data_IF_744973385259
#
_entry.id   IF_744973385259
#
_cell.length_a   1.000
_cell.length_b   1.000
_cell.length_c   1.000
_cell.angle_alpha   90.00
_cell.angle_beta   90.00
_cell.angle_gamma   90.00
#
_symmetry.space_group_name_H-M   'P 1'
#
loop_
_entity.id
_entity.type
_entity.pdbx_description
1 polymer ?
#
# COMPACT_ATOMS: atom_id res chain seq x y z
N UNK A 1 16.47 0.64 -6.40
CA UNK A 1 14.97 0.20 -6.33
C UNK A 1 14.30 1.58 -6.34
N UNK A 2 14.19 2.12 -7.41
CA UNK A 2 13.82 3.62 -7.41
C UNK A 2 12.76 3.65 -7.66
N UNK A 3 11.85 2.86 -7.79
CA UNK A 3 10.29 2.96 -7.52
C UNK A 3 10.05 3.07 -5.87
N UNK A 4 10.69 2.44 -5.03
CA UNK A 4 10.73 2.46 -3.64
C UNK A 4 11.49 3.59 -3.01
N UNK A 5 12.24 4.85 -3.47
CA UNK A 5 13.46 5.42 -3.23
C UNK A 5 12.54 6.86 -3.52
N UNK A 6 11.84 6.81 -4.62
CA UNK A 6 11.40 8.34 -4.79
C UNK A 6 9.57 7.85 -4.13
N UNK A 7 9.06 6.90 -3.78
CA UNK A 7 7.69 6.66 -3.70
C UNK A 7 7.32 7.47 -2.05
N UNK A 8 6.55 8.13 -2.12
CA UNK A 8 5.85 9.02 -0.69
C UNK A 8 5.38 7.55 0.83
N UNK A 9 4.94 6.67 0.01
CA UNK A 9 4.35 5.14 0.46
C UNK A 9 4.91 3.96 -0.05
N UNK A 10 5.33 3.08 -0.17
CA UNK A 10 4.61 1.56 -0.99
C UNK A 10 4.34 0.87 -0.01
N UNK A 11 2.97 0.72 -1.36
CA UNK A 11 2.20 -0.47 -0.99
C UNK A 11 2.46 -1.80 -1.14
N UNK A 12 2.42 -2.91 -0.05
CA UNK A 12 3.66 -4.55 -0.66
C UNK A 12 1.86 -5.00 -0.52
N UNK A 13 1.26 -5.71 -1.43
CA UNK A 13 0.13 -6.65 -1.36
C UNK A 13 0.82 -8.21 -0.93
N UNK A 14 1.06 -8.85 0.05
CA UNK A 14 0.87 -10.10 0.38
C UNK A 14 -0.09 -11.16 -0.45
N UNK A 15 0.32 -11.87 -1.42
CA UNK A 15 -0.79 -13.26 -1.49
C UNK A 15 0.50 -14.25 -1.42
N UNK A 16 -0.35 -15.49 -1.88
CA UNK A 16 0.77 -16.92 -1.81
C UNK A 16 1.62 -16.85 -2.87
N UNK A 17 1.76 -16.60 -3.67
CA UNK A 17 2.70 -16.21 -4.93
C UNK A 17 4.01 -15.39 -4.13
N UNK A 18 3.59 -14.18 -3.45
CA UNK A 18 4.46 -13.75 -3.24
C UNK A 18 4.95 -14.20 -2.17
N UNK A 19 4.59 -15.18 -0.94
CA UNK A 19 5.12 -15.08 0.19
C UNK A 19 6.27 -16.66 -0.53
N UNK A 20 5.92 -17.08 -1.68
CA UNK A 20 6.42 -18.85 -2.31
C UNK A 20 7.95 -17.55 -3.29
N UNK A 21 7.52 -16.70 -3.31
CA UNK A 21 8.71 -16.32 -4.19
C UNK A 21 10.24 -15.78 -3.46
N UNK A 22 11.35 -16.15 -3.76
CA UNK A 22 12.48 -16.02 -3.37
C UNK A 22 13.18 -14.09 -3.62
N UNK A 23 11.83 -14.01 -3.91
CA UNK A 23 11.75 -11.70 -3.98
C UNK A 23 11.29 -11.26 -3.61
N UNK A 24 10.48 -11.91 -2.55
CA UNK A 24 9.73 -11.35 -1.14
C UNK A 24 10.30 -10.40 -0.72
N UNK A 25 11.48 -11.20 0.12
CA UNK A 25 12.41 -10.46 1.05
C UNK A 25 13.55 -9.73 0.63
N UNK A 26 13.75 -8.98 -0.67
CA UNK A 26 15.07 -8.33 -1.26
C UNK A 26 13.68 -7.09 -1.49
N UNK A 27 12.51 -6.90 -2.13
CA UNK A 27 11.79 -5.88 -1.93
C UNK A 27 11.12 -5.28 -0.89
N UNK A 28 11.18 -6.00 0.01
CA UNK A 28 11.19 -5.62 1.65
C UNK A 28 12.01 -5.09 2.44
N UNK A 29 13.19 -6.20 2.13
CA UNK A 29 14.07 -5.37 2.85
C UNK A 29 14.51 -3.85 2.12
N UNK A 30 14.44 -3.71 1.26
CA UNK A 30 14.69 -2.55 0.42
C UNK A 30 13.78 -1.23 0.90
N UNK A 31 12.43 -1.50 1.01
CA UNK A 31 11.28 -1.20 1.78
C UNK A 31 11.54 -0.55 2.91
N UNK A 32 11.67 -1.13 3.93
CA UNK A 32 12.21 -1.12 5.21
C UNK A 32 13.12 -0.54 5.65
N UNK A 33 14.72 -0.60 4.70
CA UNK A 33 15.81 0.11 5.18
C UNK A 33 15.70 1.55 4.93
N UNK A 34 14.29 1.89 3.65
CA UNK A 34 14.14 2.66 3.28
C UNK A 34 13.29 3.78 4.21
N UNK A 35 12.44 3.09 4.80
CA UNK A 35 11.25 3.56 5.70
C UNK A 35 12.17 4.27 7.25
N UNK A 36 13.27 3.04 7.73
CA UNK A 36 14.07 4.09 8.77
C UNK A 36 14.75 4.87 8.22
N UNK A 37 15.28 5.12 6.98
CA UNK A 37 16.44 6.02 6.82
C UNK A 37 15.35 7.50 6.99
N UNK A 38 14.01 7.60 6.47
CA UNK A 38 13.38 8.52 6.16
C UNK A 38 12.51 8.40 7.46
N UNK A 39 12.81 8.10 8.72
CA UNK A 39 12.25 8.11 9.97
C UNK A 39 10.55 8.55 10.12
N UNK A 40 9.59 7.43 8.59
CA UNK A 40 8.72 7.56 8.64
C UNK A 40 8.00 6.36 8.24
N UNK A 41 6.86 5.39 8.25
CA UNK A 41 6.50 4.51 8.56
C UNK A 41 5.95 4.80 6.84
N UNK A 42 6.84 4.51 5.91
CA UNK A 42 6.53 4.92 4.33
C UNK A 42 5.76 3.21 3.86
N UNK A 43 6.05 2.05 4.60
CA UNK A 43 5.02 0.46 4.13
C UNK A 43 3.71 0.45 4.75
N UNK A 44 2.68 0.34 4.26
CA UNK A 44 1.20 -0.25 3.97
C UNK A 44 1.53 -1.48 3.42
N UNK A 45 0.92 -2.58 4.34
CA UNK A 45 0.91 -4.16 4.13
C UNK A 45 -0.80 -4.40 3.77
N UNK A 46 -0.72 -4.81 2.81
CA UNK A 46 -2.48 -5.34 2.34
C UNK A 46 -1.99 -7.32 2.37
N UNK A 47 -2.84 -7.71 3.63
CA UNK A 47 -3.33 -9.09 3.27
C UNK A 47 -3.57 -9.70 2.81
N UNK A 48 -3.82 -10.53 1.44
CA UNK A 48 -5.62 -11.30 1.02
C UNK A 48 -5.75 -12.34 1.71
N UNK A 49 -6.88 -12.24 1.47
CA UNK A 49 -8.00 -13.12 2.22
C UNK A 49 -7.47 -15.09 2.42
N UNK A 50 -6.75 -15.36 1.54
CA UNK A 50 -6.52 -16.71 1.12
C UNK A 50 -4.71 -17.36 1.40
N UNK A 51 -4.52 -15.85 2.30
CA UNK A 51 -3.12 -16.50 3.18
C UNK A 51 -3.11 -17.37 4.17
N UNK A 52 -2.85 -17.95 4.56
CA UNK A 52 -2.34 -18.59 5.90
C UNK A 52 -2.52 -18.09 6.78
N UNK A 53 -2.80 -18.59 8.28
CA UNK A 53 -2.85 -17.66 9.75
C UNK A 53 -1.32 -17.33 9.99
N UNK A 54 -1.58 -16.21 10.38
CA UNK A 54 -0.08 -14.81 11.08
C UNK A 54 0.53 -16.10 11.25
N UNK A 55 0.23 -17.42 12.22
CA UNK A 55 1.25 -18.24 13.21
C UNK A 55 1.96 -19.15 11.75
N UNK A 56 1.54 -19.02 10.87
CA UNK A 56 1.86 -20.14 9.72
C UNK A 56 2.83 -19.52 8.62
N UNK A 57 3.49 -17.77 8.45
CA UNK A 57 3.66 -17.31 7.62
C UNK A 57 5.01 -16.89 8.29
N UNK A 58 6.43 -16.70 7.21
CA UNK A 58 7.70 -16.59 7.80
C UNK A 58 8.06 -15.69 8.63
N UNK A 59 8.79 -16.31 9.64
CA UNK A 59 9.16 -15.49 10.65
C UNK A 59 8.89 -13.77 10.80
N UNK A 60 10.20 -13.56 9.48
CA UNK A 60 10.29 -12.37 9.06
C UNK A 60 8.83 -11.56 8.76
N UNK A 61 8.38 -12.03 8.14
CA UNK A 61 6.62 -11.42 7.96
C UNK A 61 5.59 -11.56 9.07
N UNK A 62 6.12 -12.06 10.26
CA UNK A 62 5.15 -12.34 11.17
C UNK A 62 5.77 -11.22 12.13
N UNK A 63 7.14 -11.06 12.10
CA UNK A 63 7.67 -9.87 12.98
C UNK A 63 7.21 -8.55 12.00
N UNK A 64 6.86 -8.41 10.75
CA UNK A 64 6.32 -6.81 10.74
C UNK A 64 4.92 -6.99 10.54
N UNK A 65 4.13 -7.95 10.28
CA UNK A 65 2.90 -7.93 10.67
C UNK A 65 2.49 -7.63 12.13
N UNK A 66 3.56 -7.86 12.85
CA UNK A 66 3.12 -7.25 14.69
C UNK A 66 3.76 -5.85 14.73
N UNK A 67 4.66 -5.44 14.31
CA UNK A 67 5.18 -3.96 14.25
C UNK A 67 4.20 -2.96 13.10
N UNK A 68 3.84 -3.46 12.19
CA UNK A 68 3.43 -2.26 11.03
C UNK A 68 1.41 -2.65 11.01
N UNK A 69 1.18 -1.53 10.72
CA UNK A 69 -1.04 -1.44 10.73
C UNK A 69 -0.69 -2.00 9.00
N UNK A 70 -1.58 -3.18 8.98
CA UNK A 70 -1.59 -4.04 7.91
C UNK A 70 -3.35 -3.94 7.68
N UNK A 71 -3.75 -3.74 6.39
CA UNK A 71 -5.12 -4.04 5.74
C UNK A 71 -5.19 -5.30 5.57
N UNK A 72 -6.26 -6.37 5.90
CA UNK A 72 -7.00 -7.63 4.96
C UNK A 72 -7.86 -6.85 3.73
N UNK A 73 -7.26 -8.12 2.89
CA UNK A 73 -7.79 -7.38 1.90
C UNK A 73 -9.71 -8.25 1.26
N UNK A 74 -10.50 -7.80 1.14
CA UNK A 74 -11.94 -8.85 1.34
C UNK A 74 -12.61 -8.20 1.88
N UNK A 75 -12.46 -7.62 3.07
CA UNK A 75 -13.36 -7.27 3.74
C UNK A 75 -14.54 -5.83 3.02
N UNK A 76 -15.88 -5.41 3.81
CA UNK A 76 -16.60 -4.50 3.41
C UNK A 76 -15.19 -3.12 3.35
N UNK A 77 -15.61 -2.23 2.80
CA UNK A 77 -14.93 -1.31 2.51
C UNK A 77 -13.25 -0.83 2.02
N UNK A 78 -12.68 -1.90 2.10
CA UNK A 78 -10.89 -2.27 1.69
C UNK A 78 -10.45 -0.67 1.05
N UNK A 79 -10.82 -0.94 0.08
CA UNK A 79 -10.83 0.65 -0.91
C UNK A 79 -11.01 1.79 -0.17
N UNK A 80 -12.39 2.16 0.71
CA UNK A 80 -11.82 3.12 1.41
C UNK A 80 -11.14 3.16 2.30
N UNK A 81 -10.58 2.65 3.35
CA UNK A 81 -9.69 2.15 4.21
C UNK A 81 -8.01 2.17 3.54
N UNK A 82 -7.87 2.00 2.59
CA UNK A 82 -6.65 2.19 1.78
C UNK A 82 -6.30 3.58 1.87
N UNK A 83 -7.20 3.71 0.70
CA UNK A 83 -7.15 5.70 0.47
C UNK A 83 -7.47 6.14 1.56
N UNK A 84 -7.97 6.18 2.80
CA UNK A 84 -8.28 6.57 3.87
C UNK A 84 -6.43 6.80 4.79
N UNK A 85 -5.52 5.39 4.20
CA UNK A 85 -4.18 5.25 4.59
C UNK A 85 -3.01 5.73 3.63
N UNK A 86 -3.46 6.18 2.86
CA UNK A 86 -2.11 6.67 1.88
C UNK A 86 -2.31 7.75 2.26
N UNK A 87 -1.23 9.11 1.65
CA UNK A 87 -0.77 10.31 2.12
C UNK A 87 -2.13 10.95 1.09
N UNK A 88 -2.86 11.87 1.08
CA UNK A 88 -3.79 12.73 0.78
C UNK A 88 -3.02 13.50 -0.24
N UNK A 89 -3.03 13.26 -1.67
CA UNK A 89 -2.65 14.15 -2.58
C UNK A 89 -2.66 16.19 -2.15
N UNK A 90 -1.67 16.17 -1.58
CA UNK A 90 -1.27 18.30 -1.40
C UNK A 90 -2.12 18.43 -2.88
N UNK A 91 -1.76 17.57 -3.96
CA UNK A 91 -1.93 18.28 -5.40
C UNK A 91 -3.38 18.51 -5.94
N UNK A 92 -4.40 18.19 -5.28
CA UNK A 92 -6.04 18.89 -4.89
C UNK A 92 -5.60 20.36 -4.46
N UNK A 93 -4.97 21.01 -4.88
CA UNK A 93 -4.76 22.24 -5.24
C UNK A 93 -6.38 22.67 -5.53
N UNK A 94 -7.28 22.98 -4.54
CA UNK A 94 -8.40 23.80 -5.52
C UNK A 94 -8.31 24.17 -6.75
N UNK A 95 -8.89 23.71 -7.63
CA UNK A 95 -8.66 24.75 -9.33
C UNK A 95 -8.67 26.05 -8.94
N UNK A 96 -7.87 27.09 -8.95
CA UNK A 96 -8.25 28.66 -8.39
C UNK A 96 -8.69 28.83 -10.37
N UNK A 97 -8.87 28.28 -11.03
CA UNK A 97 -9.54 28.90 -12.07
C UNK A 97 -10.86 27.67 -12.43
N UNK A 98 -11.97 28.40 -13.34
CA UNK A 98 -13.00 27.65 -13.47
C UNK A 98 -13.41 26.83 -14.67
N UNK A 99 -12.03 27.02 -15.36
CA UNK A 99 -12.02 26.03 -16.84
C UNK A 99 -11.23 24.78 -16.90
N UNK A 100 -10.75 24.36 -15.68
CA UNK A 100 -9.92 22.88 -15.41
C UNK A 100 -10.94 21.89 -14.82
N UNK A 101 -12.13 22.39 -14.29
CA UNK A 101 -13.10 21.33 -14.02
C UNK A 101 -13.45 20.54 -15.08
N UNK A 102 -13.64 21.10 -16.14
CA UNK A 102 -13.88 20.05 -17.02
C UNK A 102 -13.44 18.94 -17.50
N UNK A 103 -12.06 18.79 -16.86
CA UNK A 103 -11.37 17.39 -17.17
C UNK A 103 -11.77 16.54 -16.26
N UNK A 104 -12.91 16.69 -15.31
CA UNK A 104 -12.60 15.29 -14.19
C UNK A 104 -13.72 14.93 -14.84
N UNK A 105 -13.35 13.37 -15.28
CA UNK A 105 -14.13 12.27 -15.70
C UNK A 105 -14.96 11.35 -14.15
N UNK A 106 -16.24 11.90 -14.30
CA UNK A 106 -17.17 11.49 -13.04
C UNK A 106 -17.00 10.34 -12.85
N UNK A 107 -16.70 9.68 -11.28
CA UNK A 107 -16.90 8.75 -10.70
C UNK A 107 -17.85 7.21 -11.34
N UNK A 108 -18.64 7.83 -12.41
CA UNK A 108 -20.13 7.35 -13.03
C UNK A 108 -19.78 6.55 -13.69
N UNK A 109 -18.38 6.88 -14.43
CA UNK A 109 -17.97 6.38 -15.97
C UNK A 109 -17.64 4.79 -15.53
N UNK A 110 -17.15 4.16 -14.59
CA UNK A 110 -16.42 3.08 -14.27
C UNK A 110 -17.57 2.48 -13.49
N UNK A 111 -18.52 1.98 -14.38
CA UNK A 111 -19.32 0.76 -14.46
C UNK A 111 -19.70 0.07 -15.85
N UNK A 112 -19.01 -0.61 -15.99
CA UNK A 112 -19.05 -1.88 -17.22
C UNK A 112 -18.27 -3.69 -16.78
#
# INVERSE_FOLDING_TARGET
MRAVECSKRTVLVLSRNFLESEWCLLEFNAAHVQALKDHVPRIILIKLADLPKDDDLPEEIQLYLNSTTYLTWGEKHSWSKLLYILPRSQSIQKPESRDDARLLIPMTDFSA
#
